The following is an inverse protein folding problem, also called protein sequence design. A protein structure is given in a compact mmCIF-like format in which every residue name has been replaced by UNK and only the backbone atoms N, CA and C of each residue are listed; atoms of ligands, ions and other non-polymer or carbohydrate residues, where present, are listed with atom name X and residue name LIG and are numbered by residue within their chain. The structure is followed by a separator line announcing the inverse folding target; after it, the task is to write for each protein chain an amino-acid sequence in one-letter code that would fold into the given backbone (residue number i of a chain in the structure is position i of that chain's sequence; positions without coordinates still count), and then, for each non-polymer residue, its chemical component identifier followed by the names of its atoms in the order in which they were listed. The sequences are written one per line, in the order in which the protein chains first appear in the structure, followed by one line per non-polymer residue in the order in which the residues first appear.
data_IF_751407761175
#
_entry.id   IF_751407761175
#
_cell.length_a   1.000
_cell.length_b   1.000
_cell.length_c   1.000
_cell.angle_alpha   90.00
_cell.angle_beta   90.00
_cell.angle_gamma   90.00
#
_symmetry.space_group_name_H-M   'P 1'
#
loop_
_entity.id
_entity.type
_entity.pdbx_description
1 polymer ?
#
# COMPACT_ATOMS: atom_id res chain seq x y z
N UNK A 1 -5.23 -19.05 21.43
CA UNK A 1 -6.74 -18.68 20.82
C UNK A 1 -6.58 -18.00 22.29
N UNK A 2 -6.87 -16.76 22.16
CA UNK A 2 -7.42 -16.12 22.95
C UNK A 2 -8.43 -14.89 22.23
N UNK A 3 -9.86 -15.47 22.51
CA UNK A 3 -10.38 -14.87 22.44
C UNK A 3 -10.80 -13.32 22.76
N UNK A 4 -11.15 -12.06 21.53
CA UNK A 4 -11.10 -10.77 22.31
C UNK A 4 -11.93 -11.33 23.33
N UNK A 5 -12.34 -10.69 24.66
CA UNK A 5 -12.76 -10.40 25.69
C UNK A 5 -14.22 -9.35 25.83
N UNK A 6 -14.10 -8.96 24.21
CA UNK A 6 -15.88 -8.28 23.96
C UNK A 6 -16.44 -9.05 23.09
N UNK A 7 -17.55 -9.66 22.77
CA UNK A 7 -18.47 -10.56 21.83
C UNK A 7 -19.02 -9.57 21.24
N UNK A 8 -18.89 -8.11 20.82
CA UNK A 8 -19.73 -6.87 19.87
C UNK A 8 -18.34 -7.24 18.22
N UNK A 9 -19.55 -7.44 17.36
CA UNK A 9 -19.07 -7.65 16.32
C UNK A 9 -18.29 -6.25 15.68
N UNK A 10 -17.29 -6.22 15.13
CA UNK A 10 -16.21 -5.08 15.42
C UNK A 10 -16.76 -3.98 13.64
N UNK A 11 -16.77 -2.75 14.26
CA UNK A 11 -17.22 -1.24 12.98
C UNK A 11 -16.27 -1.29 12.59
N UNK A 12 -15.64 -1.16 11.22
CA UNK A 12 -14.50 -0.47 10.53
C UNK A 12 -14.16 0.51 9.61
N UNK A 13 -13.53 1.35 9.96
CA UNK A 13 -12.96 2.60 8.57
C UNK A 13 -11.93 2.11 8.15
N UNK A 14 -11.82 1.99 6.30
CA UNK A 14 -10.99 1.58 5.59
C UNK A 14 -11.05 2.91 5.11
N UNK A 15 -9.35 3.72 4.92
CA UNK A 15 -9.23 5.14 4.72
C UNK A 15 -8.29 4.70 3.20
N UNK A 16 -8.65 5.19 2.39
CA UNK A 16 -7.91 5.14 1.10
C UNK A 16 -8.79 3.85 0.47
N UNK A 17 -9.76 3.29 0.22
CA UNK A 17 -10.54 2.55 -0.08
C UNK A 17 -10.74 2.75 -1.75
N UNK A 18 -10.28 3.32 -2.28
CA UNK A 18 -9.99 4.19 -3.59
C UNK A 18 -8.67 3.56 -4.11
N UNK A 19 -7.63 3.01 -2.87
CA UNK A 19 -6.58 2.51 -3.41
C UNK A 19 -6.70 1.12 -3.62
N UNK A 20 -5.50 0.48 -4.22
CA UNK A 20 -5.34 -0.87 -4.55
C UNK A 20 -5.46 -1.46 -2.94
N UNK A 21 -4.64 -0.89 -2.29
CA UNK A 21 -4.73 -1.77 -0.77
C UNK A 21 -5.92 -1.49 0.12
N UNK A 22 -6.49 -0.32 0.29
CA UNK A 22 -7.62 -0.25 1.14
C UNK A 22 -8.82 -0.58 0.65
N UNK A 23 -9.35 -0.68 -1.32
CA UNK A 23 -10.11 -1.67 -1.59
C UNK A 23 -10.35 -3.03 -1.11
N UNK A 24 -8.89 -3.88 -1.35
CA UNK A 24 -8.97 -5.13 -0.98
C UNK A 24 -9.09 -5.50 0.36
N UNK A 25 -8.71 -4.68 1.25
CA UNK A 25 -8.85 -4.69 2.74
C UNK A 25 -10.21 -4.65 3.28
N UNK A 26 -10.94 -3.54 2.48
CA UNK A 26 -12.33 -3.20 2.76
C UNK A 26 -13.23 -4.62 2.11
N UNK A 27 -13.14 -5.09 0.79
CA UNK A 27 -13.50 -6.30 0.25
C UNK A 27 -13.56 -7.68 1.21
N UNK A 28 -11.81 -7.83 1.74
CA UNK A 28 -11.83 -9.06 2.65
C UNK A 28 -12.67 -8.94 3.80
N UNK A 29 -12.75 -7.75 4.52
CA UNK A 29 -13.67 -7.63 5.61
C UNK A 29 -14.77 -7.96 5.35
N UNK A 30 -15.79 -7.77 4.35
CA UNK A 30 -16.77 -7.86 3.84
C UNK A 30 -17.42 -9.57 4.20
N UNK A 31 -16.22 -10.29 3.86
CA UNK A 31 -16.45 -11.67 4.02
C UNK A 31 -16.20 -12.08 5.71
N UNK A 32 -16.01 -11.02 6.54
CA UNK A 32 -15.79 -11.59 7.95
C UNK A 32 -16.76 -11.46 8.73
N UNK A 33 -17.31 -12.74 8.86
CA UNK A 33 -18.28 -12.61 10.35
C UNK A 33 -18.26 -11.88 11.66
N UNK A 34 -16.97 -12.00 11.88
CA UNK A 34 -16.64 -10.92 13.27
C UNK A 34 -16.49 -8.97 12.66
N UNK A 35 -16.97 -8.67 11.73
CA UNK A 35 -16.98 -7.09 11.14
C UNK A 35 -18.68 -7.29 11.28
N UNK A 36 -19.50 -6.37 11.37
CA UNK A 36 -20.68 -5.84 11.10
C UNK A 36 -20.88 -4.66 10.16
N UNK A 37 -19.80 -3.50 10.18
CA UNK A 37 -19.84 -2.47 8.84
C UNK A 37 -18.84 -2.70 8.83
N UNK A 38 -18.65 -2.29 7.53
CA UNK A 38 -17.32 -1.82 7.00
C UNK A 38 -17.35 -0.26 6.00
N UNK A 39 -16.90 1.16 6.61
CA UNK A 39 -16.85 2.03 5.99
C UNK A 39 -15.59 2.48 5.01
N UNK A 40 -16.34 2.53 3.85
CA UNK A 40 -14.74 3.10 2.67
C UNK A 40 -15.02 4.62 2.84
N UNK A 41 -13.16 4.64 2.90
CA UNK A 41 -13.12 6.08 2.21
C UNK A 41 -12.69 6.57 1.66
N UNK A 42 -12.92 7.22 0.70
CA UNK A 42 -11.57 7.99 -0.51
C UNK A 42 -11.78 9.10 -1.20
N UNK A 43 -10.96 9.10 -2.34
CA UNK A 43 -11.51 10.54 -2.84
C UNK A 43 -11.96 10.20 -4.47
N UNK A 44 -11.73 8.94 -4.93
CA UNK A 44 -12.58 8.44 -6.47
C UNK A 44 -13.25 7.45 -5.86
N UNK A 45 -13.82 6.63 -6.66
CA UNK A 45 -14.76 5.39 -6.90
C UNK A 45 -13.37 4.16 -6.15
N UNK A 46 -14.57 3.09 -5.69
CA UNK A 46 -13.16 1.90 -5.47
C UNK A 46 -12.71 1.42 -6.55
N UNK A 47 -11.26 1.00 -5.86
CA UNK A 47 -10.79 0.46 -6.55
C UNK A 47 -11.04 -1.01 -7.35
N UNK A 48 -11.77 -2.00 -6.45
CA UNK A 48 -12.33 -2.97 -6.54
C UNK A 48 -13.85 -2.60 -5.98
N UNK A 49 -15.16 -3.72 -7.16
CA UNK A 49 -16.26 -3.76 -6.43
C UNK A 49 -16.18 -3.97 -5.18
N UNK A 50 -17.16 -3.76 -4.54
CA UNK A 50 -17.62 -3.58 -2.94
C UNK A 50 -19.11 -3.77 -3.21
N UNK A 51 -19.38 -4.61 -2.21
CA UNK A 51 -20.99 -5.06 -2.04
C UNK A 51 -21.54 -5.09 -1.11
N UNK A 52 -20.80 -5.30 0.36
CA UNK A 52 -21.33 -4.29 1.82
C UNK A 52 -20.46 -3.18 2.44
N UNK A 53 -20.00 -2.69 1.77
CA UNK A 53 -19.02 -1.45 2.32
C UNK A 53 -20.05 -0.41 2.26
N UNK A 54 -19.85 0.43 2.83
CA UNK A 54 -20.64 2.01 2.98
C UNK A 54 -19.44 2.90 2.47
N UNK A 55 -19.50 3.22 1.23
CA UNK A 55 -18.38 3.94 0.47
C UNK A 55 -18.88 5.64 0.73
N UNK A 56 -17.59 6.02 1.18
CA UNK A 56 -18.28 7.59 1.11
C UNK A 56 -17.47 8.17 0.15
N UNK A 57 -17.09 9.09 -0.46
CA UNK A 57 -16.25 9.86 -1.54
C UNK A 57 -16.09 11.22 -0.49
N UNK A 58 -14.18 11.53 -0.12
CA UNK A 58 -14.30 12.41 0.25
C UNK A 58 -12.89 12.89 0.07
N UNK A 59 -13.45 14.25 -0.88
CA UNK A 59 -12.75 15.20 -1.98
C UNK A 59 -11.28 15.80 -0.77
N UNK A 60 -11.74 16.22 0.29
CA UNK A 60 -10.67 17.19 1.12
C UNK A 60 -9.86 16.32 2.27
N UNK A 61 -10.90 15.46 2.59
CA UNK A 61 -10.16 14.46 4.09
C UNK A 61 -9.80 15.80 5.08
N UNK A 62 -10.93 16.88 4.77
CA UNK A 62 -10.94 17.85 6.29
C UNK A 62 -11.29 17.24 7.11
N UNK A 63 -10.91 17.96 8.78
CA UNK A 63 -10.55 17.29 10.25
C UNK A 63 -12.63 16.97 10.15
N UNK A 64 -13.80 18.32 9.70
CA UNK A 64 -14.88 18.05 10.16
C UNK A 64 -15.12 17.01 9.25
N UNK A 65 -14.80 16.85 8.10
CA UNK A 65 -15.46 15.63 7.35
C UNK A 65 -15.51 14.09 8.23
N UNK A 66 -14.45 14.15 8.10
CA UNK A 66 -13.66 12.60 8.74
C UNK A 66 -14.31 12.28 10.02
N UNK A 67 -14.18 13.56 11.05
CA UNK A 67 -15.35 13.65 12.43
C UNK A 67 -16.31 13.01 12.29
N UNK A 68 -17.20 13.80 11.44
CA UNK A 68 -18.49 13.14 11.12
C UNK A 68 -19.07 12.03 10.94
N UNK A 69 -18.12 11.21 10.13
CA UNK A 69 -17.99 10.07 9.63
C UNK A 69 -17.70 9.30 10.79
N UNK A 70 -16.69 9.40 11.76
CA UNK A 70 -16.04 8.44 12.51
C UNK A 70 -17.59 8.23 13.98
N UNK A 71 -18.07 10.30 13.94
CA UNK A 71 -19.13 9.51 14.95
C UNK A 71 -20.59 9.14 14.73
N UNK A 72 -20.63 9.39 13.36
CA UNK A 72 -21.82 8.86 12.96
C UNK A 72 -22.01 7.45 12.72
N UNK A 73 -20.83 6.94 11.88
CA UNK A 73 -20.76 5.54 11.85
C UNK A 73 -20.48 4.48 13.38
N UNK A 74 -20.03 5.30 14.16
CA UNK A 74 -19.92 4.49 15.24
C UNK A 74 -18.64 3.83 15.41
N UNK A 75 -17.56 3.65 14.60
CA UNK A 75 -16.59 2.94 13.91
C UNK A 75 -15.80 2.83 14.83
N UNK A 76 -14.85 1.49 15.89
CA UNK A 76 -14.36 1.07 16.80
C UNK A 76 -12.76 0.60 15.92
N UNK A 77 -12.51 0.43 15.04
CA UNK A 77 -11.46 0.26 14.25
C UNK A 77 -11.49 0.75 13.16
N UNK A 78 -10.18 1.53 13.03
CA UNK A 78 -9.41 2.35 12.24
C UNK A 78 -8.50 1.35 10.70
N UNK A 79 -8.18 0.80 9.61
CA UNK A 79 -7.48 0.85 9.01
C UNK A 79 -7.25 1.34 7.94
N UNK A 80 -6.20 2.53 8.22
CA UNK A 80 -5.62 3.17 7.49
C UNK A 80 -4.51 3.38 6.49
N UNK A 81 -5.23 2.86 5.33
CA UNK A 81 -4.36 2.79 4.34
C UNK A 81 -3.95 3.93 3.30
N UNK A 82 -4.45 5.11 3.23
CA UNK A 82 -4.38 6.12 2.48
C UNK A 82 -3.00 6.74 2.35
N UNK A 83 -1.57 6.12 2.97
CA UNK A 83 -0.66 6.51 3.00
C UNK A 83 0.36 6.64 1.65
N UNK A 84 0.42 7.07 0.95
CA UNK A 84 1.01 6.82 -0.78
C UNK A 84 2.48 6.82 -0.34
N UNK A 85 2.80 6.11 -1.64
CA UNK A 85 4.26 5.49 -1.75
C UNK A 85 4.08 5.67 -3.13
N UNK A 86 3.75 6.96 -3.85
CA UNK A 86 3.75 7.19 -5.71
C UNK A 86 4.91 8.44 -6.10
N UNK A 87 6.04 8.45 -6.20
CA UNK A 87 6.98 9.01 -6.93
C UNK A 87 6.39 9.97 -8.00
N UNK A 88 5.31 10.05 -8.71
CA UNK A 88 4.59 10.59 -9.46
C UNK A 88 4.02 11.59 -9.48
N UNK A 89 3.19 11.69 -7.38
CA UNK A 89 2.98 12.76 -7.11
C UNK A 89 3.72 13.97 -6.69
N UNK A 90 3.38 14.98 -6.45
CA UNK A 90 4.31 16.26 -6.28
C UNK A 90 4.05 16.67 -4.58
N UNK A 91 5.50 17.32 -4.41
CA UNK A 91 5.71 17.11 -3.01
C UNK A 91 4.88 17.63 -1.65
N UNK A 92 3.90 18.54 -2.29
CA UNK A 92 2.84 19.44 -2.18
C UNK A 92 1.44 18.34 -1.44
N UNK A 93 1.07 17.90 -2.63
CA UNK A 93 -0.08 16.31 -2.36
C UNK A 93 0.22 15.47 -1.59
N UNK A 94 1.52 14.83 -2.15
CA UNK A 94 1.67 13.85 -0.73
C UNK A 94 2.03 14.09 0.16
N UNK A 95 2.57 15.46 0.60
CA UNK A 95 2.38 16.47 2.26
C UNK A 95 0.76 16.32 2.82
N UNK A 96 -0.19 16.94 1.65
CA UNK A 96 -1.50 16.86 1.91
C UNK A 96 -1.93 15.89 2.01
N UNK A 97 -1.73 14.11 1.37
CA UNK A 97 -2.38 13.56 1.97
C UNK A 97 -1.74 12.23 2.95
N UNK A 98 -0.17 12.49 3.02
CA UNK A 98 0.01 11.66 4.17
C UNK A 98 0.09 12.43 5.19
N UNK A 99 0.43 13.78 5.39
CA UNK A 99 0.40 13.96 6.89
C UNK A 99 -0.62 14.74 6.96
N UNK A 100 -1.19 15.55 6.45
CA UNK A 100 -2.57 16.51 6.46
C UNK A 100 -3.94 15.46 7.01
N UNK A 101 -3.89 14.67 6.07
CA UNK A 101 -4.84 13.64 5.45
C UNK A 101 -4.85 12.65 6.86
N UNK A 102 -3.52 12.08 7.86
CA UNK A 102 -3.36 11.37 8.59
C UNK A 102 -3.79 12.34 10.01
N UNK A 103 -2.77 13.74 9.61
CA UNK A 103 -3.39 14.13 11.36
C UNK A 103 -5.12 14.56 11.41
N UNK A 104 -5.74 14.65 10.74
CA UNK A 104 -7.47 14.68 10.80
C UNK A 104 -7.77 13.59 10.95
N UNK A 105 -7.45 12.48 10.43
CA UNK A 105 -7.95 11.01 10.77
C UNK A 105 -7.08 10.87 12.37
N UNK A 106 -6.47 11.17 12.73
CA UNK A 106 -6.11 11.10 14.24
C UNK A 106 -7.12 11.97 15.06
N UNK A 107 -6.95 13.42 14.65
CA UNK A 107 -7.64 14.49 15.51
C UNK A 107 -9.49 13.52 15.36
N UNK A 108 -9.54 13.12 14.72
CA UNK A 108 -11.17 12.68 14.62
C UNK A 108 -11.38 11.18 15.13
N UNK A 109 -10.22 10.05 15.48
CA UNK A 109 -10.31 9.25 16.17
C UNK A 109 -9.89 9.59 17.65
N UNK A 110 -9.50 10.72 18.07
CA UNK A 110 -9.31 11.03 19.31
C UNK A 110 -10.18 11.95 20.19
N UNK A 111 -11.05 12.29 19.00
CA UNK A 111 -11.94 13.54 19.43
C UNK A 111 -12.85 12.88 20.65
N UNK A 112 -13.13 13.67 21.45
CA UNK A 112 -14.79 13.36 22.10
C UNK A 112 -16.19 12.77 21.35
N UNK A 113 -16.38 12.09 22.19
CA UNK A 113 -17.52 10.75 21.50
C UNK A 113 -16.97 10.23 21.02
N UNK A 114 -15.70 10.16 19.91
CA UNK A 114 -15.33 8.86 19.23
C UNK A 114 -15.27 7.61 20.18
N UNK A 115 -15.80 6.25 19.34
CA UNK A 115 -15.86 5.13 19.64
C UNK A 115 -14.49 4.38 19.37
N UNK A 116 -13.63 4.88 18.34
CA UNK A 116 -12.29 4.26 18.04
C UNK A 116 -11.44 3.63 19.20
N UNK A 117 -11.06 2.46 19.13
CA UNK A 117 -10.32 1.62 20.28
C UNK A 117 -9.21 0.69 19.88
N UNK A 118 -9.06 0.81 18.42
CA UNK A 118 -7.97 0.25 17.58
C UNK A 118 -7.43 1.12 16.16
N UNK A 119 -6.57 1.45 16.07
CA UNK A 119 -5.75 1.83 13.99
C UNK A 119 -4.94 1.20 13.91
N UNK A 120 -4.92 0.68 12.79
CA UNK A 120 -3.75 -0.31 11.91
C UNK A 120 -3.31 1.04 10.65
N UNK A 121 -1.82 1.32 10.99
CA UNK A 121 -1.66 2.09 9.85
C UNK A 121 -0.38 1.31 9.05
N UNK A 122 -0.54 1.09 7.83
CA UNK A 122 -0.07 1.08 6.25
C UNK A 122 1.23 1.74 6.31
N UNK A 123 2.14 1.64 6.46
CA UNK A 123 3.58 2.13 6.37
C UNK A 123 4.43 1.61 5.01
N UNK A 124 5.49 2.14 5.48
CA UNK A 124 6.75 1.53 4.40
C UNK A 124 8.04 1.34 5.06
N UNK A 125 8.76 0.15 4.86
CA UNK A 125 10.33 0.19 5.01
C UNK A 125 10.97 1.64 4.42
N UNK A 126 10.77 2.08 3.58
CA UNK A 126 11.08 3.77 2.58
C UNK A 126 11.43 4.55 4.33
N UNK A 127 11.01 4.50 5.45
CA UNK A 127 10.79 5.01 6.48
C UNK A 127 12.78 5.02 7.27
N UNK A 128 13.39 3.79 6.83
CA UNK A 128 14.43 3.49 7.38
C UNK A 128 15.41 3.96 6.19
N UNK A 129 15.39 4.23 5.02
CA UNK A 129 16.00 4.94 4.18
C UNK A 129 17.32 3.96 3.01
N UNK A 130 18.49 3.90 2.63
CA UNK A 130 19.28 3.22 2.15
C UNK A 130 20.70 3.69 2.20
N UNK A 131 21.89 3.59 2.93
CA UNK A 131 23.21 4.30 2.54
C UNK A 131 24.16 2.87 3.21
N UNK A 132 24.94 3.27 3.02
CA UNK A 132 26.40 2.38 3.03
C UNK A 132 26.48 2.24 4.56
N UNK A 133 26.05 2.51 5.72
CA UNK A 133 26.41 2.49 6.82
C UNK A 133 25.17 1.78 7.17
N UNK A 134 24.04 1.32 6.48
CA UNK A 134 22.51 0.42 7.02
C UNK A 134 23.28 -0.79 7.92
N UNK A 135 22.43 -1.40 8.34
CA UNK A 135 22.97 -2.65 9.21
C UNK A 135 22.07 -3.85 8.18
N UNK A 136 22.60 -4.82 8.56
CA UNK A 136 22.08 -6.27 7.30
C UNK A 136 20.61 -6.12 7.13
N UNK A 137 19.85 -5.90 8.50
CA UNK A 137 18.55 -6.00 8.55
C UNK A 137 17.90 -4.82 9.97
N UNK A 138 17.17 -3.95 9.29
CA UNK A 138 16.57 -3.03 10.48
C UNK A 138 15.74 -3.97 11.27
N UNK A 139 15.80 -3.49 12.30
CA UNK A 139 14.57 -3.65 13.50
C UNK A 139 13.51 -2.46 13.63
N UNK A 140 12.24 -2.56 14.13
CA UNK A 140 11.59 -1.42 14.43
C UNK A 140 12.44 -0.61 15.09
N UNK A 141 13.03 -0.71 16.03
CA UNK A 141 13.65 0.31 17.03
C UNK A 141 14.59 1.10 16.45
N UNK A 142 14.86 1.02 15.59
CA UNK A 142 16.10 1.21 14.76
C UNK A 142 15.67 2.97 13.77
N UNK A 143 16.71 3.82 13.96
CA UNK A 143 15.94 4.87 13.01
C UNK A 143 17.07 4.82 12.01
N UNK A 144 16.45 6.06 10.70
CA UNK A 144 17.77 5.97 9.71
C UNK A 144 18.84 6.80 9.94
N UNK A 145 20.02 6.68 9.81
CA UNK A 145 21.07 7.12 9.80
C UNK A 145 21.32 8.82 9.08
N UNK A 146 20.82 9.06 8.37
CA UNK A 146 20.15 10.27 7.61
C UNK A 146 19.20 10.87 7.27
N UNK A 147 18.96 12.23 7.39
CA UNK A 147 17.78 12.96 6.82
C UNK A 147 17.12 12.30 5.69
N UNK A 148 15.79 12.47 5.56
CA UNK A 148 15.00 12.09 4.23
C UNK A 148 15.27 12.85 3.35
N UNK A 149 15.32 12.32 2.13
CA UNK A 149 16.77 12.80 0.87
C UNK A 149 14.80 13.06 0.06
N UNK A 150 13.67 12.28 0.15
CA UNK A 150 12.99 12.79 -1.27
C UNK A 150 11.45 13.50 -0.40
N UNK A 151 10.69 13.73 -1.25
CA UNK A 151 9.38 14.44 -0.33
C UNK A 151 8.22 13.01 0.02
N UNK A 152 8.25 11.57 -0.44
CA UNK A 152 8.08 10.69 -0.24
C UNK A 152 8.51 9.92 1.34
N UNK A 153 9.89 10.05 1.21
CA UNK A 153 10.23 9.80 2.98
C UNK A 153 10.11 10.52 4.15
N UNK A 154 10.27 11.94 3.54
CA UNK A 154 9.90 12.97 4.19
C UNK A 154 8.25 13.30 5.45
N UNK A 155 7.50 13.04 4.20
CA UNK A 155 5.80 12.62 4.45
C UNK A 155 5.66 11.21 5.19
N UNK A 156 6.60 10.38 4.58
CA UNK A 156 5.87 9.03 5.69
C UNK A 156 6.61 9.42 7.43
N UNK A 157 7.50 9.94 7.21
CA UNK A 157 8.82 9.99 8.60
C UNK A 157 7.26 10.94 9.45
N UNK A 158 7.06 12.20 8.88
CA UNK A 158 6.23 13.14 9.63
C UNK A 158 4.59 12.28 10.04
N UNK A 159 4.27 11.45 9.07
CA UNK A 159 3.06 10.70 9.25
C UNK A 159 3.55 9.83 10.35
N UNK A 160 4.32 8.74 10.07
CA UNK A 160 5.11 8.17 11.55
C UNK A 160 4.89 8.54 13.11
N UNK A 161 5.44 9.95 12.70
CA UNK A 161 5.59 10.85 13.78
C UNK A 161 4.08 11.29 14.27
N UNK A 162 3.32 11.53 13.77
CA UNK A 162 2.18 11.98 14.46
C UNK A 162 1.36 10.65 14.51
N UNK A 163 1.29 9.38 13.99
CA UNK A 163 0.76 7.97 14.16
C UNK A 163 1.68 7.77 15.97
N UNK A 164 2.59 8.51 16.29
CA UNK A 164 3.49 7.74 17.55
C UNK A 164 2.78 8.79 18.23
N UNK A 165 3.07 9.96 18.31
CA UNK A 165 2.55 11.05 18.88
C UNK A 165 0.81 10.87 20.01
N UNK A 166 -0.24 10.83 18.67
CA UNK A 166 -1.33 9.84 18.94
C UNK A 166 -1.54 8.66 19.85
N UNK A 167 -0.31 7.52 19.35
CA UNK A 167 -0.27 6.58 20.42
C UNK A 167 -0.19 7.31 21.74
N UNK A 168 0.92 7.92 21.87
CA UNK A 168 0.92 8.13 23.27
C UNK A 168 0.17 9.28 24.15
N UNK A 169 -0.54 10.09 23.45
CA UNK A 169 -1.19 10.63 23.70
C UNK A 169 -2.94 10.17 24.22
N UNK A 170 -3.03 9.33 23.23
CA UNK A 170 -4.30 7.82 23.74
C UNK A 170 -4.19 6.67 24.30
N UNK A 171 -3.98 6.37 25.20
CA UNK A 171 -3.03 5.13 25.76
C UNK A 171 -4.18 3.65 25.62
N UNK A 172 -5.29 4.38 25.70
CA UNK A 172 -6.39 3.63 25.33
C UNK A 172 -6.92 3.19 23.91
N UNK A 173 -6.20 3.28 22.92
CA UNK A 173 -6.50 3.05 21.84
C UNK A 173 -4.80 2.30 21.26
N UNK A 174 -5.23 1.67 20.85
CA UNK A 174 -4.46 0.16 20.25
C UNK A 174 -3.78 0.92 18.90
N UNK A 175 -2.40 1.30 18.73
CA UNK A 175 -2.14 1.54 17.60
C UNK A 175 -0.64 0.12 17.01
N UNK A 176 -1.48 0.27 15.66
CA UNK A 176 -0.07 -0.82 15.33
C UNK A 176 0.47 -0.07 13.79
N UNK A 177 1.34 -0.02 13.53
CA UNK A 177 2.10 0.44 12.29
C UNK A 177 2.69 -0.53 11.80
N UNK A 178 2.62 -0.88 10.13
CA UNK A 178 3.11 -2.38 9.48
C UNK A 178 4.18 -1.33 8.28
N UNK A 179 5.36 -1.72 8.56
CA UNK A 179 6.38 -1.27 7.37
C UNK A 179 6.71 -2.23 6.79
N UNK A 180 6.18 -1.83 5.31
CA UNK A 180 6.24 -3.21 4.30
C UNK A 180 7.78 -2.78 3.28
N UNK A 181 7.96 -4.20 3.38
CA UNK A 181 9.61 -4.54 2.27
C UNK A 181 8.67 -3.94 1.09
N UNK A 182 9.62 -4.27 0.00
CA UNK A 182 9.18 -3.78 -1.58
C UNK A 182 8.18 -4.93 -1.82
N UNK A 183 6.80 -4.47 -2.32
CA UNK A 183 5.80 -5.16 -2.83
C UNK A 183 6.12 -5.63 -4.03
N UNK A 184 5.90 -7.26 -4.16
CA UNK A 184 5.54 -7.36 -5.42
C UNK A 184 4.37 -8.37 -5.76
N UNK A 185 3.53 -7.83 -6.89
CA UNK A 185 2.46 -8.35 -7.07
C UNK A 185 2.00 -8.36 -8.70
N UNK A 186 0.70 -9.24 -9.17
CA UNK A 186 0.99 -9.24 -10.54
C UNK A 186 -0.30 -7.91 -10.70
N UNK A 187 -0.70 -7.33 -9.81
CA UNK A 187 -2.10 -6.13 -10.67
C UNK A 187 -1.35 -4.96 -9.84
N UNK A 188 -0.11 -4.88 -8.71
CA UNK A 188 0.66 -4.27 -8.28
C UNK A 188 1.60 -3.25 -8.96
N UNK A 189 2.02 -2.31 -9.52
CA UNK A 189 2.93 -1.37 -10.08
C UNK A 189 3.27 -0.64 -9.55
N UNK A 190 4.61 -1.08 -8.99
CA UNK A 190 5.61 -0.20 -8.55
C UNK A 190 6.63 0.06 -9.27
N UNK A 191 8.17 1.30 -9.25
CA UNK A 191 9.16 1.67 -9.56
C UNK A 191 9.71 0.58 -10.04
N UNK A 192 9.98 -0.35 -8.99
CA UNK A 192 10.60 -1.24 -9.14
C UNK A 192 10.19 -2.71 -10.36
N UNK A 193 9.00 -2.66 -9.36
CA UNK A 193 8.12 -3.43 -9.93
C UNK A 193 8.14 -3.42 -12.11
N UNK A 194 7.94 -2.16 -12.01
CA UNK A 194 7.72 -1.65 -13.75
C UNK A 194 8.95 -2.06 -14.37
N UNK A 195 10.45 -1.24 -13.67
CA UNK A 195 11.47 -1.90 -14.08
C UNK A 195 12.08 -3.28 -14.11
N UNK A 196 11.48 -4.27 -12.91
CA UNK A 196 11.47 -5.68 -13.52
C UNK A 196 10.71 -6.50 -14.61
N UNK A 197 9.75 -5.78 -15.30
CA UNK A 197 9.09 -5.90 -16.36
C UNK A 197 9.32 -6.02 -17.56
N UNK A 198 10.01 -4.96 -17.46
CA UNK A 198 10.78 -4.90 -18.94
C UNK A 198 12.24 -5.16 -19.26
N UNK A 199 11.89 -5.66 -20.96
CA UNK A 199 12.97 -6.24 -21.11
C UNK A 199 14.48 -5.75 -20.63
N UNK A 200 14.63 -4.57 -19.99
CA UNK A 200 16.36 -3.95 -19.37
C UNK A 200 15.53 -3.42 -17.70
N UNK A 201 16.41 -3.37 -16.59
CA UNK A 201 16.44 -3.23 -15.80
C UNK A 201 17.63 -2.00 -15.01
N UNK A 202 17.38 -1.26 -14.60
CA UNK A 202 18.46 -0.60 -14.49
C UNK A 202 19.26 -0.65 -13.12
N UNK A 203 20.93 -1.28 -12.96
CA UNK A 203 21.52 -1.34 -11.80
C UNK A 203 22.73 -0.64 -11.83
N UNK A 204 23.57 -0.29 -10.67
CA UNK A 204 24.73 0.16 -10.33
C UNK A 204 25.69 -0.36 -10.52
N UNK A 205 26.74 0.13 -11.56
CA UNK A 205 27.57 -0.88 -12.15
C UNK A 205 28.62 -1.01 -10.30
N UNK A 206 28.91 -1.92 -10.01
CA UNK A 206 30.05 -2.52 -8.80
C UNK A 206 28.95 -3.02 -7.65
N UNK A 207 27.13 -2.66 -7.66
CA UNK A 207 26.19 -2.98 -6.53
C UNK A 207 25.41 -4.18 -7.15
N UNK A 208 25.44 -5.05 -6.22
CA UNK A 208 24.42 -5.77 -6.68
C UNK A 208 23.61 -6.24 -5.22
N UNK A 209 22.36 -4.87 -4.70
CA UNK A 209 21.84 -4.91 -3.24
C UNK A 209 21.08 -6.59 -3.06
N UNK A 210 21.15 -6.87 -1.68
CA UNK A 210 19.86 -7.51 -1.31
C UNK A 210 18.34 -6.60 -1.04
N UNK A 211 17.68 -7.50 -1.87
CA UNK A 211 16.12 -7.25 -2.27
C UNK A 211 15.15 -8.10 -1.23
N UNK A 212 14.45 -7.30 -0.33
CA UNK A 212 13.15 -8.18 0.45
C UNK A 212 12.33 -7.83 0.07
N UNK A 213 11.64 -9.24 -0.43
CA UNK A 213 10.09 -8.89 -0.74
C UNK A 213 9.05 -9.35 0.23
N UNK A 214 7.55 -9.01 -0.01
CA UNK A 214 6.30 -9.09 0.30
C UNK A 214 5.53 -9.48 -1.21
N UNK A 215 4.50 -10.76 -1.27
CA UNK A 215 3.67 -10.78 -2.09
C UNK A 215 2.22 -9.58 -1.57
N UNK A 216 2.05 -9.22 -2.87
CA UNK A 216 0.78 -8.51 -2.86
C UNK A 216 -0.91 -8.85 -1.81
N UNK A 217 -0.76 -10.22 -1.76
CA UNK A 217 -1.76 -10.60 -1.29
C UNK A 217 -1.29 -10.89 0.43
N UNK A 218 -0.11 -11.32 0.35
CA UNK A 218 0.56 -11.37 2.05
C UNK A 218 0.07 -9.82 2.88
N UNK A 219 0.16 -8.49 1.95
CA UNK A 219 0.08 -7.35 2.62
C UNK A 219 -1.20 -7.20 3.16
N UNK A 220 -2.39 -7.35 2.06
CA UNK A 220 -3.90 -7.69 2.82
C UNK A 220 -4.19 -8.30 3.97
N UNK A 221 -3.42 -9.88 3.83
CA UNK A 221 -3.32 -10.45 5.13
C UNK A 221 -2.77 -10.33 6.17
N UNK A 222 -1.53 -8.95 5.89
CA UNK A 222 -1.17 -8.81 7.32
C UNK A 222 -1.81 -7.39 7.62
N UNK A 223 -2.50 -6.94 7.23
CA UNK A 223 -3.35 -5.89 7.69
C UNK A 223 -4.64 -6.23 8.22
N UNK A 224 -4.97 -7.33 7.93
CA UNK A 224 -6.15 -8.20 8.60
C UNK A 224 -5.76 -9.13 9.80
N UNK A 225 -4.56 -9.39 9.53
CA UNK A 225 -4.22 -9.96 10.85
C UNK A 225 -3.82 -8.88 11.86
N UNK A 226 -3.54 -7.98 11.83
CA UNK A 226 -3.17 -6.70 12.76
C UNK A 226 -4.54 -6.43 13.81
N UNK A 227 -5.66 -6.24 12.47
CA UNK A 227 -6.77 -6.23 13.54
C UNK A 227 -7.03 -6.94 13.90
N UNK A 228 -7.23 -8.40 13.89
CA UNK A 228 -7.27 -9.19 14.65
C UNK A 228 -6.79 -9.76 15.86
N UNK A 229 -5.68 -9.38 15.35
CA UNK A 229 -4.27 -9.39 16.95
C UNK A 229 -4.23 -7.98 17.90
N UNK A 230 -4.95 -7.18 17.37
CA UNK A 230 -5.07 -5.68 17.82
C UNK A 230 -3.76 -5.66 18.99
N UNK A 231 -2.53 -5.62 18.46
CA UNK A 231 -1.23 -5.48 19.34
C UNK A 231 -0.93 -4.17 18.92
N UNK A 232 -0.54 -3.25 19.92
CA UNK A 232 -0.19 -2.10 19.95
C UNK A 232 1.74 -2.27 19.23
N UNK A 233 1.96 -1.47 18.65
CA UNK A 233 3.99 -1.56 17.96
C UNK A 233 3.39 -0.71 16.71
N UNK A 234 5.26 -0.97 16.33
CA UNK A 234 5.91 -0.92 14.93
C UNK A 234 5.82 -2.32 14.79
N UNK A 235 5.74 -2.79 13.95
CA UNK A 235 6.00 -4.40 13.08
C UNK A 235 6.80 -3.83 11.60
N UNK A 236 7.79 -5.02 11.21
CA UNK A 236 8.34 -4.96 10.30
C UNK A 236 7.91 -6.07 9.44
N UNK A 237 7.30 -5.74 7.68
CA UNK A 237 6.41 -6.86 7.09
C UNK A 237 7.17 -7.05 6.11
N UNK A 238 7.80 -8.18 5.87
CA UNK A 238 8.67 -8.38 4.72
C UNK A 238 8.41 -10.19 4.65
N UNK A 239 8.37 -10.55 3.54
CA UNK A 239 8.71 -12.35 3.29
C UNK A 239 9.96 -12.69 4.09
N UNK A 240 10.14 -14.18 4.31
CA UNK A 240 11.41 -14.76 4.81
C UNK A 240 12.28 -14.21 3.47
N UNK A 241 13.78 -14.05 3.36
CA UNK A 241 15.19 -14.73 2.69
C UNK A 241 14.85 -12.92 1.84
N UNK A 242 15.89 -12.63 1.48
CA UNK A 242 16.45 -12.27 0.52
C UNK A 242 17.31 -12.59 -1.05
N UNK A 243 17.41 -11.73 -2.16
CA UNK A 243 17.94 -12.18 -3.31
C UNK A 243 18.54 -11.02 -3.71
N UNK A 244 20.02 -11.24 -4.44
CA UNK A 244 20.70 -10.04 -4.89
C UNK A 244 20.08 -9.85 -6.14
N UNK A 245 20.28 -8.28 -6.41
CA UNK A 245 19.17 -7.95 -7.69
C UNK A 245 19.20 -8.80 -8.43
N UNK A 246 20.48 -9.33 -9.27
CA UNK A 246 21.15 -10.13 -10.11
C UNK A 246 20.16 -11.26 -10.23
N UNK A 247 20.17 -11.93 -9.11
CA UNK A 247 19.04 -12.95 -9.11
C UNK A 247 17.26 -12.63 -9.01
N UNK A 248 17.14 -11.77 -9.07
CA UNK A 248 15.94 -11.22 -9.11
C UNK A 248 15.60 -10.77 -10.68
N UNK A 249 16.50 -9.96 -11.33
CA UNK A 249 16.67 -10.19 -12.68
C UNK A 249 16.76 -11.38 -13.71
N UNK A 250 17.22 -11.86 -13.10
CA UNK A 250 17.35 -13.69 -13.95
C UNK A 250 16.10 -14.42 -13.73
N UNK A 251 15.22 -14.12 -12.50
CA UNK A 251 13.92 -14.99 -12.88
C UNK A 251 13.13 -14.06 -13.17
N UNK A 252 13.05 -12.91 -12.95
CA UNK A 252 12.40 -12.12 -13.94
C UNK A 252 12.36 -12.23 -15.78
N UNK A 253 13.58 -12.73 -15.81
CA UNK A 253 13.73 -13.05 -17.30
C UNK A 253 14.28 -11.17 -18.03
N UNK A 254 14.77 -10.20 -17.18
CA UNK A 254 15.03 -8.93 -17.54
C UNK A 254 16.78 -8.60 -17.46
N UNK A 255 17.02 -7.91 -18.36
CA UNK A 255 18.59 -7.74 -18.41
C UNK A 255 18.89 -6.37 -17.80
N UNK A 256 19.94 -6.85 -16.95
CA UNK A 256 20.54 -5.91 -16.42
C UNK A 256 21.40 -4.60 -16.77
N UNK A 257 21.25 -3.40 -16.73
CA UNK A 257 21.82 -2.01 -17.60
C UNK A 257 22.71 -1.27 -16.21
N UNK A 258 23.74 -1.73 -15.94
CA UNK A 258 24.74 -0.75 -15.26
C UNK A 258 24.77 0.56 -15.40
N UNK A 259 24.44 1.31 -14.95
CA UNK A 259 24.37 2.90 -14.32
C UNK A 259 26.08 3.31 -13.84
N UNK A 260 26.84 4.30 -14.21
CA UNK A 260 27.70 5.40 -13.12
C UNK A 260 26.95 5.15 -11.80
N UNK A 261 27.30 4.71 -10.64
CA UNK A 261 26.67 5.14 -9.81
C UNK A 261 26.64 6.59 -9.10
N UNK A 262 27.85 7.24 -9.34
CA UNK A 262 27.80 8.79 -9.06
C UNK A 262 26.98 10.16 -9.93
N UNK A 263 26.57 9.12 -11.18
CA UNK A 263 25.62 10.20 -11.74
C UNK A 263 24.56 9.21 -11.97
N UNK A 264 24.21 8.08 -11.39
CA UNK A 264 23.08 7.14 -12.43
C UNK A 264 21.45 8.36 -12.63
N UNK A 265 21.68 9.36 -11.66
CA UNK A 265 20.10 10.32 -12.18
C UNK A 265 20.26 11.22 -13.57
N UNK A 266 21.68 11.32 -13.67
CA UNK A 266 21.86 12.06 -15.05
C UNK A 266 21.70 11.19 -16.03
N UNK A 267 22.84 9.81 -15.97
CA UNK A 267 22.49 8.91 -17.15
C UNK A 267 21.62 8.77 -17.18
N UNK A 268 20.63 8.36 -16.66
CA UNK A 268 19.30 7.29 -16.42
C UNK A 268 18.54 8.20 -17.34
N UNK A 269 18.31 9.38 -17.78
CA UNK A 269 17.88 10.57 -18.42
C UNK A 269 17.11 10.47 -19.77
N UNK A 270 18.37 10.15 -20.61
CA UNK A 270 17.99 9.55 -21.84
C UNK A 270 16.99 8.26 -21.58
N UNK A 271 17.17 7.54 -21.25
CA UNK A 271 16.70 5.96 -20.63
C UNK A 271 15.05 6.17 -20.08
N UNK A 272 15.22 6.98 -19.37
CA UNK A 272 13.66 7.56 -18.54
C UNK A 272 12.62 8.36 -19.92
N UNK A 273 13.54 9.63 -20.42
CA UNK A 273 12.71 10.02 -21.94
C UNK A 273 12.24 8.85 -23.00
N UNK A 274 12.75 7.76 -22.96
CA UNK A 274 12.72 7.13 -23.95
C UNK A 274 11.69 5.60 -23.55
N UNK A 275 11.58 6.04 -22.23
CA UNK A 275 10.43 5.39 -21.34
C UNK A 275 10.90 3.67 -21.14
N UNK A 276 12.43 4.24 -21.29
CA UNK A 276 13.04 2.72 -21.19
C UNK A 276 13.06 2.33 -19.45
N UNK A 277 13.58 3.36 -18.52
CA UNK A 277 13.95 3.21 -17.64
C UNK A 277 12.63 4.04 -16.57
N UNK A 278 12.37 3.44 -15.41
CA UNK A 278 11.50 4.12 -14.18
C UNK A 278 12.31 4.42 -12.97
N UNK A 279 13.22 5.75 -13.18
CA UNK A 279 14.23 5.16 -12.20
C UNK A 279 13.86 6.68 -11.22
N UNK A 280 13.00 6.86 -10.38
CA UNK A 280 12.87 7.91 -9.33
C UNK A 280 14.17 7.78 -8.09
N UNK A 281 14.26 9.06 -7.35
CA UNK A 281 14.76 9.25 -6.44
C UNK A 281 15.30 8.16 -5.41
N UNK A 282 13.59 8.34 -5.09
CA UNK A 282 13.96 6.76 -4.06
C UNK A 282 14.23 5.33 -4.16
N UNK A 283 14.36 4.75 -5.56
CA UNK A 283 14.90 3.65 -6.36
C UNK A 283 16.48 3.42 -5.92
N UNK A 284 16.88 4.59 -6.39
CA UNK A 284 18.56 4.95 -6.69
C UNK A 284 19.47 4.51 -5.41
N UNK A 285 18.72 4.93 -4.31
CA UNK A 285 20.26 4.35 -3.02
C UNK A 285 19.24 3.05 -2.72
N UNK A 286 18.43 2.41 -2.65
CA UNK A 286 17.58 0.87 -2.93
C UNK A 286 18.51 0.05 -4.08
N UNK A 287 18.67 0.34 -4.97
CA UNK A 287 19.51 -0.32 -6.20
C UNK A 287 21.15 0.07 -5.69
N UNK A 288 21.47 0.51 -4.69
CA UNK A 288 22.94 0.82 -4.62
C UNK A 288 23.20 0.02 -2.84
N UNK A 289 22.66 -0.11 -2.13
CA UNK A 289 22.58 -0.12 -0.69
C UNK A 289 21.73 -1.42 -0.35
N UNK A 290 20.46 -1.94 -1.05
CA UNK A 290 19.29 -2.89 -0.70
C UNK A 290 18.69 -2.19 0.22
N UNK A 291 17.97 -2.81 0.90
CA UNK A 291 16.74 -2.51 1.93
C UNK A 291 16.52 -4.42 2.85
N UNK A 292 17.49 -4.55 4.16
CA UNK A 292 16.76 -5.50 5.10
C UNK A 292 15.99 -5.65 5.82
N UNK A 293 14.73 -5.98 6.46
CA UNK A 293 13.85 -5.82 7.56
C UNK A 293 13.91 -7.01 8.79
N UNK A 294 14.53 -7.11 9.56
CA UNK A 294 13.93 -7.87 10.53
C UNK A 294 12.54 -8.09 10.95
N UNK A 295 11.60 -9.06 10.46
CA UNK A 295 10.06 -9.64 10.57
C UNK A 295 10.13 -10.45 11.97
N UNK A 296 11.00 -11.05 12.29
CA UNK A 296 10.73 -11.37 13.52
C UNK A 296 9.54 -11.05 14.18
N UNK A 297 9.61 -9.93 14.79
CA UNK A 297 8.47 -9.67 15.80
C UNK A 297 7.19 -9.86 15.31
N UNK A 298 6.70 -9.46 13.91
CA UNK A 298 5.42 -9.73 13.47
C UNK A 298 5.08 -11.08 13.30
N UNK A 299 6.14 -12.13 12.87
CA UNK A 299 6.05 -13.79 12.43
C UNK A 299 5.50 -14.02 14.20
N UNK A 300 6.21 -13.72 15.20
CA UNK A 300 5.74 -13.81 16.92
C UNK A 300 3.98 -14.01 17.00
N UNK A 301 3.85 -12.40 16.31
CA UNK A 301 2.73 -12.72 16.47
C UNK A 301 1.27 -13.71 15.89
N UNK A 302 1.79 -14.63 15.50
CA UNK A 302 1.13 -16.01 14.56
C UNK A 302 1.22 -15.53 13.26
N UNK A 303 1.41 -14.52 12.45
CA UNK A 303 1.44 -14.30 10.89
C UNK A 303 2.50 -15.23 10.31
N UNK A 304 1.79 -15.77 9.37
CA UNK A 304 2.18 -16.82 8.05
C UNK A 304 2.61 -16.34 6.99
N UNK A 305 3.41 -16.01 6.25
CA UNK A 305 3.32 -16.09 4.94
C UNK A 305 3.64 -16.97 4.06
N UNK A 306 2.49 -16.70 3.15
CA UNK A 306 2.45 -17.49 2.12
C UNK A 306 3.54 -17.90 0.98
N UNK A 307 4.19 -16.55 0.88
CA UNK A 307 5.48 -17.02 -0.12
C UNK A 307 6.80 -16.32 0.75
N UNK A 308 7.42 -16.99 0.56
CA UNK A 308 9.16 -16.17 0.73
C UNK A 308 9.51 -15.08 -0.20
N UNK A 309 10.47 -14.41 -0.11
CA UNK A 309 10.67 -13.72 -1.01
C UNK A 309 10.97 -13.71 -2.53
N UNK A 310 11.55 -15.49 -2.46
CA UNK A 310 11.80 -16.05 -3.49
C UNK A 310 10.84 -16.34 -4.36
N UNK A 311 9.69 -17.10 -3.81
CA UNK A 311 8.35 -17.52 -4.26
C UNK A 311 7.88 -16.82 -4.85
N UNK A 312 7.85 -15.29 -4.02
CA UNK A 312 7.04 -13.71 -4.26
C UNK A 312 7.75 -13.45 -5.89
N UNK A 313 8.98 -13.20 -5.92
CA UNK A 313 9.63 -13.30 -7.09
C UNK A 313 9.13 -14.11 -8.27
N UNK A 314 9.33 -15.36 -7.88
CA UNK A 314 8.65 -16.35 -8.92
C UNK A 314 7.22 -16.18 -9.27
N UNK A 315 6.50 -16.14 -8.17
CA UNK A 315 4.99 -15.71 -8.85
C UNK A 315 4.52 -14.43 -9.32
N UNK A 316 5.82 -13.01 -9.63
CA UNK A 316 5.37 -12.08 -10.32
C UNK A 316 6.12 -11.95 -11.41
N UNK A 317 7.20 -13.21 -12.06
CA UNK A 317 7.77 -13.63 -12.89
C UNK A 317 6.51 -14.54 -13.76
N UNK A 318 6.02 -15.34 -12.83
CA UNK A 318 4.53 -15.49 -14.10
C UNK A 318 3.73 -15.06 -14.41
N UNK A 319 3.19 -13.60 -13.33
CA UNK A 319 2.75 -13.24 -13.69
C UNK A 319 2.73 -12.42 -15.22
N UNK A 320 4.48 -11.85 -15.57
CA UNK A 320 4.80 -10.75 -16.47
C UNK A 320 4.53 -11.92 -17.73
N UNK A 321 5.08 -12.86 -17.44
CA UNK A 321 5.16 -14.02 -18.77
C UNK A 321 3.61 -14.21 -19.12
N UNK A 322 2.96 -14.54 -18.19
CA UNK A 322 1.10 -14.58 -19.04
C UNK A 322 0.84 -13.43 -19.72
N UNK A 323 0.96 -12.00 -19.02
CA UNK A 323 0.15 -10.55 -19.59
C UNK A 323 0.80 -10.45 -20.88
N UNK A 324 2.08 -11.12 -21.18
CA UNK A 324 3.03 -10.72 -22.64
C UNK A 324 2.16 -11.99 -23.39
N UNK A 325 2.11 -13.04 -22.95
CA UNK A 325 1.05 -14.19 -23.66
C UNK A 325 0.19 -13.67 -24.09
N UNK A 326 -0.98 -13.16 -23.21
CA UNK A 326 -2.38 -12.80 -23.55
C UNK A 326 -2.57 -11.21 -23.91
N UNK A 327 -1.84 -10.78 -24.19
CA UNK A 327 -1.80 -9.38 -24.22
C UNK A 327 -2.44 -8.50 -23.21
N UNK A 328 -2.73 -6.97 -22.86
CA UNK A 328 -3.71 -6.38 -21.93
C UNK A 328 -4.63 -7.14 -21.74
N UNK A 329 -5.05 -8.07 -20.65
CA UNK A 329 -6.54 -8.64 -20.57
C UNK A 329 -7.23 -7.12 -20.16
N UNK A 330 -6.61 -6.10 -19.10
CA UNK A 330 -7.15 -4.85 -18.14
C UNK A 330 -7.41 -4.07 -19.54
N UNK A 331 -7.59 -3.59 -20.48
CA UNK A 331 -7.90 -2.38 -20.81
C UNK A 331 -9.25 -2.87 -21.52
N UNK A 332 -9.35 -4.11 -21.82
CA UNK A 332 -10.62 -4.71 -22.87
C UNK A 332 -11.43 -4.88 -21.70
N UNK A 333 -11.39 -5.55 -20.71
CA UNK A 333 -12.10 -6.10 -19.52
C UNK A 333 -12.78 -4.60 -18.73
N UNK A 334 -11.89 -3.54 -18.91
CA UNK A 334 -12.69 -1.99 -18.34
C UNK A 334 -13.80 -1.52 -19.21
N UNK A 335 -13.28 -1.63 -20.29
CA UNK A 335 -13.95 -1.19 -22.02
C UNK A 335 -15.16 -2.22 -22.84
N UNK A 336 -15.26 -3.25 -21.78
CA UNK A 336 -16.42 -4.02 -21.68
C UNK A 336 -17.53 -3.75 -20.50
N UNK A 337 -17.32 -4.03 -19.32
CA UNK A 337 -17.58 -3.24 -17.79
C UNK A 337 -18.51 -2.25 -18.76
N UNK A 338 -17.84 -1.00 -18.84
CA UNK A 338 -18.22 0.61 -19.46
C UNK A 338 -18.69 0.42 -20.77
N UNK A 339 -18.80 -0.09 -21.64
CA UNK A 339 -20.02 -0.51 -22.58
C UNK A 339 -21.38 -1.18 -22.00
N UNK A 340 -20.92 -2.44 -21.34
CA UNK A 340 -22.09 -3.54 -20.22
C UNK A 340 -22.97 -2.46 -19.72
N UNK A 341 -22.30 -1.56 -18.69
CA UNK A 341 -22.85 -0.73 -18.49
C UNK A 341 -23.58 0.75 -18.76
N UNK A 342 -23.01 1.17 -20.16
CA UNK A 342 -23.69 2.13 -20.94
C UNK A 342 -25.00 1.43 -21.49
N UNK A 343 -24.85 0.11 -22.29
CA UNK A 343 -26.00 -0.89 -22.87
C UNK A 343 -27.30 -0.86 -21.28
N UNK A 344 -26.70 -1.28 -20.72
CA UNK A 344 -27.98 -1.60 -19.94
C UNK A 344 -28.90 0.08 -19.40
N UNK A 345 -27.84 0.60 -18.81
CA UNK A 345 -28.32 2.16 -18.37
C UNK A 345 -28.46 3.64 -19.39
N UNK A 346 -28.18 3.18 -20.72
CA UNK A 346 -28.22 3.88 -21.43
C UNK A 346 -29.90 4.64 -21.98
N UNK A 347 -30.70 5.68 -21.31
CA UNK A 347 -31.98 5.87 -22.30
C UNK A 347 -32.07 6.07 -24.16
N UNK A 348 -30.98 6.13 -24.35
CA UNK A 348 -31.00 5.76 -25.32
C UNK A 348 -30.89 4.20 -26.41
N UNK A 349 -30.79 3.27 -25.58
CA UNK A 349 -30.99 1.98 -25.86
C UNK A 349 -32.00 1.04 -25.02
N UNK A 350 -32.58 2.17 -23.92
CA UNK A 350 -34.01 1.15 -23.17
C UNK A 350 -35.12 1.84 -24.61
N UNK A 351 -35.29 2.98 -25.19
CA UNK A 351 -36.09 3.60 -25.87
C UNK A 351 -36.19 2.63 -27.04
N UNK A 352 -35.28 1.79 -27.67
CA UNK A 352 -35.18 0.78 -28.69
C UNK A 352 -35.21 -0.73 -28.30
N UNK A 353 -35.50 -1.23 -27.52
CA UNK A 353 -36.05 -1.92 -26.62
C UNK A 353 -37.36 -1.99 -26.20
N UNK A 354 -38.06 -0.66 -26.56
CA UNK A 354 -39.58 -0.56 -25.84
C UNK A 354 -40.05 -0.63 -24.90
N UNK A 355 -38.97 -0.42 -23.78
CA UNK A 355 -39.51 -0.03 -22.16
C UNK A 355 -39.75 1.30 -22.14
N UNK A 356 -40.84 1.83 -21.00
CA UNK A 356 -41.15 3.30 -21.42
C UNK A 356 -40.03 4.35 -20.37
N UNK A 357 -39.35 5.42 -20.60
CA UNK A 357 -38.52 6.19 -20.26
C UNK A 357 -38.51 6.53 -18.42
N UNK A 358 -37.70 5.61 -17.67
CA UNK A 358 -37.73 6.41 -16.43
C UNK A 358 -37.86 7.34 -16.24
N UNK A 359 -38.52 8.45 -15.40
CA UNK A 359 -38.05 10.22 -14.72
C UNK A 359 -37.17 10.18 -14.18
N UNK A 360 -36.41 11.09 -14.38
CA UNK A 360 -35.39 11.69 -13.69
C UNK A 360 -35.81 12.05 -12.21
#
# INVERSE_FOLDING_TARGET
VSGSADGAARRLLVTGADTFWGGRVAQAFEADPDVEVVVGMGAHDPSVPLERTDFVRVSDHSYSTVHRIVLATGVDTIVHTGVMVDSTLGSNRLHDVNVIGTLNLLAAAGAAGSTVKALVVKSSGLVYGATSRDPYAFTETMTRATPARTPIERSLLEAEALVRDFAQDNPDVTVSVLRFANVLGADLSTPLSRNLSRPMCPSLFGYDPLLQFVEQGDVVRALIHAVRIAKPGTFNVGAPGRLPLSEVAAICGTRLVPLPPWQAGLFSVPFTRLGAFDLPPELIPLLRYGRGMDTKRFRETGFDYRFSSVEATHAFARAIRLRKGVGHPAENYQYQEDLERFLRHANSVATRAGEPSRPF
#
